data_IF_034324471532
#
_entry.id   IF_034324471532
#
_cell.length_a   1.000
_cell.length_b   1.000
_cell.length_c   1.000
_cell.angle_alpha   90.00
_cell.angle_beta   90.00
_cell.angle_gamma   90.00
#
_symmetry.space_group_name_H-M   'P 1'
#
loop_
_entity.id
_entity.type
_entity.pdbx_description
1 polymer ?
#
# COMPACT_ATOMS: atom_id res chain seq x y z
N UNK A 1 -24.50 -28.28 13.34
CA UNK A 1 -24.59 -27.57 12.13
C UNK A 1 -23.27 -27.18 11.60
N UNK A 2 -23.05 -28.07 10.10
CA UNK A 2 -21.45 -27.67 9.86
C UNK A 2 -20.91 -26.02 9.39
N UNK A 3 -20.09 -25.78 9.75
CA UNK A 3 -19.51 -24.95 9.32
C UNK A 3 -18.74 -24.81 8.42
N UNK A 4 -19.07 -24.71 7.41
CA UNK A 4 -18.63 -24.38 6.11
C UNK A 4 -17.23 -23.83 5.55
N UNK A 5 -16.47 -24.75 5.16
CA UNK A 5 -15.04 -23.90 5.10
C UNK A 5 -15.40 -22.43 4.49
N UNK A 6 -14.82 -21.81 4.97
CA UNK A 6 -14.67 -20.20 4.10
C UNK A 6 -13.55 -20.56 2.96
N UNK A 7 -14.34 -19.98 1.55
CA UNK A 7 -13.51 -20.51 0.13
C UNK A 7 -12.21 -19.89 0.32
N UNK A 8 -11.52 -20.69 -0.04
CA UNK A 8 -10.13 -20.38 -0.34
C UNK A 8 -9.93 -18.88 -0.66
N UNK A 9 -9.25 -17.82 -0.77
CA UNK A 9 -8.85 -16.56 -0.92
C UNK A 9 -8.20 -16.59 -2.60
N UNK A 10 -9.02 -16.63 -3.69
CA UNK A 10 -8.75 -16.48 -4.83
C UNK A 10 -7.57 -16.20 -5.49
N UNK A 11 -6.29 -16.91 -5.08
CA UNK A 11 -4.85 -16.73 -6.52
C UNK A 11 -3.35 -16.29 -5.64
N UNK A 12 -3.29 -16.34 -4.50
CA UNK A 12 -2.55 -16.08 -3.82
C UNK A 12 -1.81 -17.20 -3.22
N UNK A 13 -0.71 -17.69 -3.97
CA UNK A 13 0.12 -18.63 -3.81
C UNK A 13 0.72 -18.69 -1.97
N UNK A 14 1.83 -17.37 -1.94
CA UNK A 14 2.70 -16.93 -1.17
C UNK A 14 2.86 -15.65 -0.56
N UNK A 15 3.01 -15.09 0.76
CA UNK A 15 2.90 -13.99 1.04
C UNK A 15 4.20 -12.65 0.35
N UNK A 16 3.58 -11.80 -0.06
CA UNK A 16 3.90 -10.99 -0.92
C UNK A 16 4.87 -9.47 0.28
N UNK A 17 5.99 -9.23 0.17
CA UNK A 17 6.19 -8.61 0.22
C UNK A 17 6.68 -6.81 -0.60
N UNK A 18 6.04 -5.70 0.06
CA UNK A 18 5.88 -4.81 -0.93
C UNK A 18 7.15 -3.81 -0.51
N UNK A 19 8.64 -3.64 -0.93
CA UNK A 19 9.59 -2.68 -0.68
C UNK A 19 8.97 -1.67 -0.54
N UNK A 20 8.76 -0.07 0.10
CA UNK A 20 8.29 1.05 -0.04
C UNK A 20 9.50 1.94 -0.88
N UNK A 21 9.16 2.67 -1.86
CA UNK A 21 10.02 4.41 -2.15
C UNK A 21 9.11 4.95 -2.26
N UNK A 22 9.17 5.85 -1.61
CA UNK A 22 8.54 7.11 -1.48
C UNK A 22 9.06 8.01 -2.19
N UNK A 23 8.88 9.01 -3.00
CA UNK A 23 9.00 10.18 -3.62
C UNK A 23 8.89 11.28 -3.28
N UNK A 24 9.80 12.73 -2.54
CA UNK A 24 9.79 13.96 -2.41
C UNK A 24 10.68 14.75 -3.18
N UNK A 25 10.08 16.19 -4.01
CA UNK A 25 11.66 17.08 -4.25
C UNK A 25 12.34 16.00 -5.35
N UNK A 26 11.95 15.21 -6.14
CA UNK A 26 12.59 14.23 -6.89
C UNK A 26 13.59 12.82 -6.11
N UNK A 27 13.66 12.97 -4.71
CA UNK A 27 14.75 12.24 -3.88
C UNK A 27 13.26 10.89 -3.27
N UNK A 28 14.38 9.57 -3.09
CA UNK A 28 13.51 8.54 -2.64
C UNK A 28 13.91 9.05 -0.80
N UNK A 29 12.28 9.11 -0.58
CA UNK A 29 12.48 9.89 1.10
C UNK A 29 11.49 8.33 1.87
N UNK A 30 11.69 8.90 3.65
CA UNK A 30 11.03 8.19 4.66
C UNK A 30 10.46 9.18 5.45
N UNK A 31 8.98 9.37 5.83
CA UNK A 31 8.49 10.19 6.72
C UNK A 31 8.21 9.82 7.76
N UNK A 32 8.15 10.60 8.90
CA UNK A 32 7.67 9.75 10.08
C UNK A 32 6.37 9.90 10.63
N UNK A 33 5.33 9.03 10.33
CA UNK A 33 4.05 9.02 10.29
C UNK A 33 3.11 9.98 9.76
N UNK A 34 4.02 9.99 8.43
CA UNK A 34 3.44 10.88 7.46
C UNK A 34 3.53 12.10 7.14
N UNK A 35 4.15 12.70 8.27
CA UNK A 35 4.79 14.39 8.69
C UNK A 35 5.22 14.73 7.71
N UNK A 36 4.61 15.51 6.84
CA UNK A 36 5.34 16.62 5.96
C UNK A 36 6.08 17.72 6.73
N UNK A 37 7.82 17.37 5.90
CA UNK A 37 8.86 17.98 7.05
C UNK A 37 9.60 17.26 8.10
N UNK A 38 9.05 16.30 8.01
CA UNK A 38 9.65 14.91 8.46
C UNK A 38 10.87 13.99 7.66
N UNK A 39 10.64 14.61 6.41
CA UNK A 39 11.55 13.49 5.08
C UNK A 39 13.07 12.96 5.74
N UNK A 40 13.46 11.86 5.25
CA UNK A 40 14.65 11.62 5.60
C UNK A 40 15.49 10.87 4.09
N UNK A 41 15.99 11.79 3.18
CA UNK A 41 16.31 11.34 1.82
C UNK A 41 17.52 10.76 1.80
N UNK A 42 17.15 9.14 1.30
CA UNK A 42 17.97 8.25 0.89
C UNK A 42 18.52 8.28 -0.65
N UNK A 43 18.37 9.38 -1.45
CA UNK A 43 19.08 9.76 -2.81
C UNK A 43 18.04 9.30 -3.82
N UNK A 44 18.41 8.52 -4.61
CA UNK A 44 17.93 8.40 -6.34
C UNK A 44 16.82 7.25 -6.27
N UNK A 45 15.28 8.04 -6.28
CA UNK A 45 14.64 6.60 -6.37
C UNK A 45 14.86 5.69 -7.32
N UNK A 46 15.25 5.65 -8.57
CA UNK A 46 15.68 5.02 -9.24
C UNK A 46 16.44 3.86 -8.87
N UNK A 47 17.57 4.35 -8.46
CA UNK A 47 18.75 3.59 -7.32
C UNK A 47 18.12 2.58 -6.48
N UNK A 48 17.33 3.26 -5.66
CA UNK A 48 16.61 2.68 -4.48
C UNK A 48 15.55 1.66 -5.17
N UNK A 49 15.05 1.90 -5.61
CA UNK A 49 13.95 0.65 -6.65
C UNK A 49 14.86 -0.38 -7.18
N UNK A 50 15.82 -0.34 -7.96
CA UNK A 50 16.82 -1.28 -8.73
C UNK A 50 17.48 -2.00 -7.57
N UNK A 51 17.72 -1.52 -6.58
CA UNK A 51 18.40 -2.17 -4.87
C UNK A 51 17.48 -3.20 -4.71
N UNK A 52 16.14 -2.86 -4.70
CA UNK A 52 15.09 -3.86 -3.83
C UNK A 52 15.15 -5.07 -5.14
N UNK A 53 14.48 -4.66 -6.19
CA UNK A 53 14.75 -5.79 -7.57
C UNK A 53 15.70 -6.74 -7.21
N UNK A 54 17.07 -6.01 -7.10
CA UNK A 54 18.59 -6.96 -7.06
C UNK A 54 18.69 -7.55 -5.93
N UNK A 55 17.73 -7.31 -5.01
CA UNK A 55 17.79 -8.22 -3.43
C UNK A 55 16.37 -9.47 -3.26
N UNK A 56 15.62 -8.93 -4.59
CA UNK A 56 14.84 -10.45 -4.88
C UNK A 56 13.08 -9.70 -4.80
N UNK A 57 12.94 -8.39 -4.26
CA UNK A 57 11.78 -7.97 -4.49
C UNK A 57 10.90 -8.61 -5.70
N UNK A 58 9.88 -9.06 -5.93
CA UNK A 58 8.73 -9.28 -6.45
C UNK A 58 7.68 -7.59 -7.22
N UNK A 59 7.46 -6.81 -5.78
CA UNK A 59 6.73 -5.95 -6.07
C UNK A 59 7.14 -4.98 -5.55
N UNK A 60 7.20 -4.16 -5.66
CA UNK A 60 7.43 -2.39 -5.46
C UNK A 60 6.34 -1.50 -5.03
N UNK A 61 6.18 -1.12 -3.77
CA UNK A 61 5.34 0.22 -3.52
C UNK A 61 5.98 1.47 -4.19
N UNK A 62 5.43 2.00 -4.98
CA UNK A 62 6.14 3.46 -5.19
C UNK A 62 5.37 4.74 -5.15
N UNK A 63 5.37 5.71 -4.52
CA UNK A 63 4.66 6.46 -3.57
C UNK A 63 4.97 8.25 -4.19
N UNK A 64 4.89 9.21 -5.38
CA UNK A 64 4.19 10.61 -5.20
C UNK A 64 4.05 11.38 -4.16
N UNK A 65 4.84 11.25 -3.18
CA UNK A 65 4.31 12.03 -2.13
C UNK A 65 3.46 13.64 -2.47
N UNK A 66 4.48 14.11 -3.28
CA UNK A 66 4.25 15.48 -4.10
C UNK A 66 2.67 15.57 -4.30
N UNK A 67 2.48 14.90 -5.16
CA UNK A 67 1.40 14.94 -5.83
C UNK A 67 0.05 14.58 -4.28
N UNK A 68 0.57 13.51 -3.74
CA UNK A 68 -0.27 13.10 -2.73
C UNK A 68 -0.73 14.76 -1.77
N UNK A 69 0.51 15.22 -1.15
CA UNK A 69 0.49 16.37 -0.52
C UNK A 69 -0.26 17.76 -1.51
N UNK A 70 -0.28 17.81 -2.87
CA UNK A 70 -0.91 18.95 -3.57
C UNK A 70 0.18 19.62 -3.48
N UNK A 71 1.22 19.21 -3.40
CA UNK A 71 2.47 20.28 -3.84
C UNK A 71 3.31 19.96 -5.24
N UNK A 72 3.07 19.75 -5.73
CA UNK A 72 3.31 19.08 -6.89
C UNK A 72 3.17 17.60 -8.31
N UNK A 73 4.07 17.09 -8.09
CA UNK A 73 4.30 15.95 -9.28
C UNK A 73 5.76 15.46 -9.02
N UNK A 74 5.87 14.20 -9.56
CA UNK A 74 7.23 13.04 -9.92
C UNK A 74 6.60 12.51 -10.85
N UNK A 75 5.44 12.90 -11.25
CA UNK A 75 5.13 11.65 -12.59
C UNK A 75 5.76 10.76 -13.68
N UNK A 76 6.54 12.35 -14.07
CA UNK A 76 7.72 11.40 -15.25
C UNK A 76 9.04 10.74 -14.68
N UNK A 77 9.74 11.07 -13.61
CA UNK A 77 10.54 10.38 -12.50
C UNK A 77 9.81 9.23 -12.36
N UNK A 78 8.46 8.82 -11.82
CA UNK A 78 7.85 7.78 -11.08
C UNK A 78 7.76 7.09 -12.65
N UNK A 79 7.43 7.31 -14.00
CA UNK A 79 7.37 6.15 -15.23
C UNK A 79 8.99 6.09 -15.42
N UNK A 80 9.84 6.81 -15.10
CA UNK A 80 11.31 6.51 -15.38
C UNK A 80 11.66 5.00 -14.32
N UNK A 81 11.25 5.56 -13.08
CA UNK A 81 11.45 4.11 -12.25
C UNK A 81 11.07 2.81 -12.61
N UNK A 82 9.23 3.09 -13.05
CA UNK A 82 8.71 2.43 -13.45
C UNK A 82 9.33 1.52 -14.93
N UNK A 83 9.73 2.20 -15.76
CA UNK A 83 10.34 1.71 -16.79
C UNK A 83 11.68 0.87 -17.22
N UNK A 84 12.18 1.27 -15.75
CA UNK A 84 13.66 0.05 -15.72
C UNK A 84 13.45 -1.02 -15.02
N UNK A 85 12.32 -1.44 -14.40
CA UNK A 85 12.43 -2.69 -13.37
C UNK A 85 11.48 -3.52 -14.20
N UNK A 86 12.19 -5.17 -13.94
CA UNK A 86 11.11 -6.03 -14.26
C UNK A 86 10.59 -6.71 -13.43
N UNK A 87 10.28 -6.19 -12.14
CA UNK A 87 9.58 -6.60 -11.69
C UNK A 87 7.44 -5.48 -11.23
N UNK A 88 6.73 -5.99 -10.08
CA UNK A 88 5.73 -5.39 -10.25
C UNK A 88 5.75 -4.62 -9.41
N UNK A 89 4.75 -2.82 -10.26
CA UNK A 89 5.01 -2.12 -9.19
C UNK A 89 3.28 -1.63 -8.91
N UNK A 90 2.80 -1.36 -7.53
CA UNK A 90 1.77 -0.09 -7.02
C UNK A 90 2.25 0.96 -7.02
N UNK A 91 1.54 1.75 -8.01
CA UNK A 91 1.60 3.33 -7.96
C UNK A 91 0.17 3.59 -6.63
N UNK A 92 1.01 4.77 -6.08
CA UNK A 92 0.42 5.39 -5.26
C UNK A 92 0.50 6.73 -5.35
N UNK A 93 -0.32 7.49 -4.51
CA UNK A 93 -0.24 9.44 -4.64
C UNK A 93 -0.72 10.23 -5.33
N UNK A 94 -1.99 10.86 -5.24
CA UNK A 94 -2.09 12.18 -5.99
C UNK A 94 -2.78 11.31 -6.68
N UNK A 95 -3.69 10.15 -7.13
CA UNK A 95 -4.70 9.97 -7.64
C UNK A 95 -6.21 10.36 -7.37
N UNK A 96 -7.04 11.12 -7.83
CA UNK A 96 -8.17 12.04 -7.79
C UNK A 96 -9.00 11.80 -9.21
N UNK A 97 -8.52 12.03 -10.44
CA UNK A 97 -9.57 11.90 -11.18
C UNK A 97 -8.85 10.89 -12.82
N UNK A 98 -9.61 11.31 -13.80
CA UNK A 98 -9.22 10.37 -14.84
C UNK A 98 -7.76 10.45 -15.05
N UNK A 99 -7.52 12.22 -15.43
CA UNK A 99 -6.40 12.08 -15.65
C UNK A 99 -5.12 11.86 -15.20
N UNK A 100 -4.89 11.87 -14.03
CA UNK A 100 -4.61 12.15 -12.51
C UNK A 100 -4.27 9.45 -12.75
N UNK A 101 -5.34 9.29 -12.83
CA UNK A 101 -5.10 7.71 -12.94
C UNK A 101 -4.89 7.10 -14.16
N UNK A 102 -5.03 7.68 -15.37
CA UNK A 102 -4.47 6.99 -16.93
C UNK A 102 -3.14 7.67 -16.92
N UNK A 103 -2.46 8.79 -16.38
CA UNK A 103 -1.22 8.76 -16.23
C UNK A 103 -0.60 7.48 -15.62
N UNK A 104 -1.09 8.01 -14.38
CA UNK A 104 -0.68 6.49 -13.53
C UNK A 104 -0.59 5.11 -14.05
N UNK A 105 -1.93 4.63 -14.81
CA UNK A 105 -1.61 3.64 -15.17
C UNK A 105 -0.65 3.59 -16.69
N UNK A 106 -0.64 4.31 -17.58
CA UNK A 106 -0.05 4.24 -18.91
C UNK A 106 1.82 4.74 -18.44
N UNK A 107 2.26 4.54 -16.86
CA UNK A 107 3.83 4.37 -16.50
C UNK A 107 4.13 2.76 -16.91
N UNK A 108 3.05 2.02 -16.82
CA UNK A 108 3.29 0.61 -16.97
C UNK A 108 3.24 0.31 -15.49
N UNK A 109 2.61 0.70 -14.57
CA UNK A 109 2.52 -0.21 -13.47
C UNK A 109 1.33 -1.07 -13.37
N UNK A 110 1.80 -2.10 -12.48
CA UNK A 110 0.88 -3.22 -12.56
C UNK A 110 -0.48 -3.19 -11.95
N UNK A 111 -0.50 -1.89 -10.91
CA UNK A 111 -1.84 -1.46 -9.75
C UNK A 111 -1.58 0.03 -9.29
N UNK A 112 -2.59 0.32 -9.17
CA UNK A 112 -2.68 1.67 -8.58
C UNK A 112 -3.77 1.61 -7.45
N UNK A 113 -3.01 2.65 -6.59
CA UNK A 113 -3.53 2.72 -5.13
C UNK A 113 -4.32 4.05 -5.17
N UNK A 114 -5.63 3.51 -4.92
CA UNK A 114 -6.59 5.26 -4.83
C UNK A 114 -6.93 5.12 -3.23
N UNK A 115 -6.46 6.26 -2.75
CA UNK A 115 -6.47 6.62 -0.97
C UNK A 115 -7.77 7.37 -1.46
N UNK A 116 -7.40 9.24 -1.04
CA UNK A 116 -8.61 10.03 -0.82
C UNK A 116 -9.59 10.14 -0.96
N UNK A 117 -9.37 9.58 -2.52
CA UNK A 117 -10.61 9.75 -3.51
C UNK A 117 -11.96 9.03 -3.24
N UNK A 118 -11.15 7.61 -2.87
CA UNK A 118 -12.14 6.63 -2.83
C UNK A 118 -13.27 7.32 -1.37
N UNK A 119 -13.13 8.22 -0.54
CA UNK A 119 -13.76 8.85 0.29
C UNK A 119 -14.23 10.17 -0.26
N UNK A 120 -13.77 10.58 -0.54
CA UNK A 120 -14.33 12.36 -1.30
C UNK A 120 -14.92 11.92 -2.82
N UNK A 121 -14.74 11.45 -3.72
CA UNK A 121 -15.62 10.99 -4.93
C UNK A 121 -15.67 9.37 -4.72
N UNK A 122 -16.66 8.83 -4.16
CA UNK A 122 -16.99 7.39 -4.54
C UNK A 122 -17.78 7.12 -5.83
N UNK A 123 -18.51 8.06 -6.47
CA UNK A 123 -19.09 7.68 -7.80
C UNK A 123 -17.97 7.72 -8.48
N UNK A 124 -16.96 8.15 -9.08
CA UNK A 124 -15.87 8.17 -9.34
C UNK A 124 -14.78 7.11 -9.24
N UNK A 125 -14.56 6.96 -7.96
CA UNK A 125 -13.69 5.14 -7.69
C UNK A 125 -14.76 4.34 -8.09
N UNK A 126 -16.22 4.08 -7.66
CA UNK A 126 -16.66 3.19 -8.30
C UNK A 126 -16.49 2.67 -9.82
N UNK A 127 -16.78 4.16 -10.71
CA UNK A 127 -16.24 4.13 -11.87
C UNK A 127 -14.85 3.49 -12.42
N UNK A 128 -13.82 3.61 -11.98
CA UNK A 128 -12.50 3.54 -11.83
C UNK A 128 -12.48 2.18 -12.07
N UNK A 129 -12.70 1.69 -10.32
CA UNK A 129 -12.80 0.33 -10.25
C UNK A 129 -13.88 -0.61 -11.32
N UNK A 130 -15.02 -0.55 -11.65
CA UNK A 130 -15.65 -1.10 -12.97
C UNK A 130 -14.86 -1.07 -13.99
N UNK A 131 -13.97 -0.27 -14.35
CA UNK A 131 -13.08 -0.20 -16.23
C UNK A 131 -12.12 -0.45 -15.80
N UNK A 132 -11.07 -0.37 -14.59
CA UNK A 132 -9.89 -0.97 -14.45
C UNK A 132 -9.66 -2.53 -13.88
N UNK A 133 -10.29 -2.77 -13.11
CA UNK A 133 -10.76 -3.90 -12.01
C UNK A 133 -9.57 -3.90 -11.02
N UNK A 134 -8.93 -5.27 -11.29
CA UNK A 134 -7.44 -5.65 -10.74
C UNK A 134 -6.77 -4.81 -10.42
N UNK A 135 -6.67 -3.97 -11.77
CA UNK A 135 -5.37 -2.95 -11.40
C UNK A 135 -6.05 -1.73 -10.40
N UNK A 136 -6.69 -1.84 -10.00
CA UNK A 136 -7.20 -0.68 -9.27
C UNK A 136 -7.30 -1.48 -7.59
N UNK A 137 -6.58 -0.39 -6.73
CA UNK A 137 -6.52 -0.99 -5.29
C UNK A 137 -7.17 0.34 -4.73
N UNK A 138 -7.73 0.30 -3.30
CA UNK A 138 -7.28 1.16 -2.39
C UNK A 138 -7.19 1.24 -1.04
N UNK A 139 -6.40 2.45 -1.05
CA UNK A 139 -5.88 2.93 0.26
C UNK A 139 -6.78 3.05 1.27
N UNK A 140 -6.18 2.39 2.60
CA UNK A 140 -7.34 2.33 3.53
C UNK A 140 -6.83 3.14 4.78
N UNK A 141 -6.13 4.59 5.25
CA UNK A 141 -5.44 4.80 6.37
C UNK A 141 -6.54 4.96 7.06
N UNK A 142 -6.03 3.95 8.64
CA UNK A 142 -7.00 3.70 9.32
C UNK A 142 -6.48 4.75 10.83
N UNK A 143 -6.84 5.61 11.40
CA UNK A 143 -6.44 6.09 12.83
C UNK A 143 -8.31 5.40 14.09
N UNK A 144 -7.39 4.22 14.30
CA UNK A 144 -8.58 3.85 15.34
C UNK A 144 -9.71 2.86 14.52
N UNK A 145 -10.97 3.30 14.40
CA UNK A 145 -12.04 3.18 13.31
C UNK A 145 -12.22 3.96 12.26
N UNK A 146 -11.24 4.81 12.37
CA UNK A 146 -11.94 6.30 11.59
C UNK A 146 -11.09 5.82 10.03
N UNK A 147 -11.37 6.26 8.96
CA UNK A 147 -10.43 6.86 7.61
C UNK A 147 -9.77 8.20 7.91
N UNK A 148 -8.61 8.12 7.86
CA UNK A 148 -7.88 9.37 7.84
C UNK A 148 -7.42 9.91 5.70
N UNK A 149 -7.50 11.01 5.64
CA UNK A 149 -7.94 11.84 4.53
C UNK A 149 -7.19 12.55 4.23
N UNK A 150 -6.71 13.24 3.28
CA UNK A 150 -5.55 14.16 2.73
C UNK A 150 -4.06 14.56 3.44
N UNK A 151 -3.41 13.18 3.25
CA UNK A 151 -1.97 13.36 4.39
C UNK A 151 -2.55 13.33 5.51
N UNK A 152 -3.44 12.56 5.92
CA UNK A 152 -3.97 12.58 6.85
C UNK A 152 -4.08 13.22 8.30
N UNK A 153 -4.81 14.55 7.56
CA UNK A 153 -5.03 16.04 7.81
C UNK A 153 -6.72 16.06 8.45
N UNK A 154 -7.68 15.14 7.71
CA UNK A 154 -8.96 15.20 7.68
C UNK A 154 -9.57 13.63 8.04
N UNK A 155 -10.39 13.46 8.69
CA UNK A 155 -11.08 12.66 8.60
C UNK A 155 -11.84 12.11 7.18
N UNK A 156 -12.02 10.88 6.99
CA UNK A 156 -12.48 10.17 5.48
C UNK A 156 -13.53 9.31 6.58
N UNK A 157 -14.32 9.11 7.09
CA UNK A 157 -15.02 8.73 7.58
C UNK A 157 -15.48 7.00 8.21
N UNK A 158 -15.86 6.58 8.39
CA UNK A 158 -15.94 5.14 9.28
C UNK A 158 -15.40 4.32 8.63
N UNK A 159 -14.39 3.23 9.01
CA UNK A 159 -13.94 2.24 7.82
C UNK A 159 -14.49 1.19 7.40
N UNK A 160 -15.02 0.71 8.33
CA UNK A 160 -16.28 -0.74 7.68
C UNK A 160 -17.23 0.22 7.04
N UNK A 161 -18.05 0.78 7.05
CA UNK A 161 -18.40 1.41 6.05
C UNK A 161 -18.65 1.80 4.46
N UNK A 162 -17.32 2.25 4.66
CA UNK A 162 -16.44 2.53 3.30
C UNK A 162 -16.35 1.14 2.82
N UNK A 163 -15.94 0.71 3.81
CA UNK A 163 -14.94 -1.02 2.95
C UNK A 163 -16.44 -1.97 3.01
N UNK A 164 -17.48 -1.52 3.22
CA UNK A 164 -18.50 -2.33 2.73
C UNK A 164 -19.06 -1.99 1.56
N UNK A 165 -19.34 -0.56 1.38
CA UNK A 165 -19.70 0.10 0.01
C UNK A 165 -18.43 -0.26 -1.20
N UNK A 166 -16.93 -0.33 -0.82
CA UNK A 166 -16.35 -0.71 -1.82
C UNK A 166 -16.41 -2.25 -2.20
N UNK A 167 -16.56 -2.80 -1.57
CA UNK A 167 -16.73 -4.26 -1.87
C UNK A 167 -18.45 -4.58 -2.34
N UNK A 168 -18.89 -3.94 -2.00
CA UNK A 168 -20.51 -3.36 -3.02
C UNK A 168 -20.07 -2.91 -4.67
N UNK A 169 -18.71 -1.89 -4.53
CA UNK A 169 -18.23 -1.19 -6.14
C UNK A 169 -17.63 -2.51 -6.70
N UNK A 170 -17.19 -3.82 -6.12
CA UNK A 170 -16.27 -4.48 -6.77
C UNK A 170 -14.85 -4.55 -6.58
N UNK A 171 -14.17 -3.50 -5.59
CA UNK A 171 -12.92 -3.13 -5.42
C UNK A 171 -12.12 -4.79 -5.51
N UNK A 172 -11.23 -4.60 -6.44
CA UNK A 172 -10.00 -5.84 -6.06
C UNK A 172 -9.45 -6.58 -4.83
N UNK A 173 -8.79 -5.15 -4.16
CA UNK A 173 -8.44 -5.10 -2.79
C UNK A 173 -7.87 -4.06 -2.46
N UNK A 174 -7.35 -3.76 -0.59
CA UNK A 174 -6.96 -3.06 -0.40
C UNK A 174 -6.05 -3.02 0.62
N UNK A 175 -5.36 -2.03 0.45
CA UNK A 175 -4.09 -1.61 1.32
C UNK A 175 -4.11 -0.78 2.92
N UNK A 176 -3.72 -1.70 3.89
CA UNK A 176 -4.38 -0.97 4.77
C UNK A 176 -3.46 -0.68 5.97
N UNK A 177 -3.87 0.93 5.89
CA UNK A 177 -2.62 1.25 6.97
C UNK A 177 -3.08 1.66 8.20
N UNK A 178 -2.20 1.90 9.63
CA UNK A 178 -2.79 1.91 10.47
C UNK A 178 -1.20 3.23 10.55
N UNK A 179 -2.19 4.25 10.51
CA UNK A 179 -1.55 5.81 10.75
C UNK A 179 -0.53 5.93 12.07
N UNK A 180 -1.34 4.99 13.30
CA UNK A 180 -0.39 5.84 14.26
C UNK A 180 0.47 4.74 14.51
N UNK A 181 1.24 3.86 13.60
CA UNK A 181 2.16 2.81 13.52
C UNK A 181 2.92 3.17 12.44
N UNK A 182 2.48 3.26 11.38
CA UNK A 182 3.46 3.96 10.23
C UNK A 182 4.74 4.98 10.57
N UNK A 183 5.77 4.19 10.18
CA UNK A 183 6.82 5.36 10.16
C UNK A 183 7.85 5.19 11.72
N UNK A 184 6.99 4.23 12.80
CA UNK A 184 7.17 4.30 13.92
C UNK A 184 8.33 3.36 14.84
N UNK A 185 8.06 1.76 13.75
CA UNK A 185 8.86 0.33 14.22
C UNK A 185 8.08 0.22 15.21
N UNK A 186 7.23 -0.14 15.91
CA UNK A 186 6.17 -0.32 17.25
C UNK A 186 6.07 -2.11 16.86
N UNK A 187 5.49 -2.20 15.79
CA UNK A 187 5.11 -3.85 15.17
C UNK A 187 3.68 -3.17 14.36
N UNK A 188 3.34 -4.32 13.78
CA UNK A 188 1.64 -4.09 12.79
C UNK A 188 0.61 -4.31 13.76
N UNK A 189 -0.38 -3.47 13.60
CA UNK A 189 -1.25 -3.64 14.17
C UNK A 189 -2.43 -4.90 13.66
N UNK A 190 -2.28 -6.14 14.70
CA UNK A 190 -2.55 -7.40 13.61
C UNK A 190 -3.83 -7.23 14.18
N UNK A 191 -4.94 -6.56 15.27
CA UNK A 191 -6.01 -7.02 15.17
C UNK A 191 -6.37 -6.25 13.95
N UNK A 192 -5.99 -4.83 13.94
CA UNK A 192 -6.71 -4.32 13.05
C UNK A 192 -7.24 -5.16 11.82
N UNK A 193 -6.00 -5.71 11.18
CA UNK A 193 -6.32 -6.83 9.78
C UNK A 193 -6.96 -7.95 10.17
N UNK A 194 -7.48 -8.40 10.87
CA UNK A 194 -7.97 -9.57 11.79
C UNK A 194 -9.65 -8.96 11.43
N UNK A 195 -9.74 -7.81 12.01
CA UNK A 195 -10.94 -6.87 12.05
C UNK A 195 -11.73 -6.85 10.60
N UNK A 196 -10.33 -6.17 9.76
CA UNK A 196 -10.78 -5.92 8.45
C UNK A 196 -10.75 -7.41 7.48
N UNK A 197 -10.21 -7.95 7.88
CA UNK A 197 -10.53 -9.63 7.26
C UNK A 197 -11.54 -10.06 7.77
N UNK A 198 -12.32 -10.01 8.45
CA UNK A 198 -13.45 -10.51 8.73
C UNK A 198 -14.89 -9.52 8.44
N UNK A 199 -14.77 -8.51 7.85
CA UNK A 199 -15.72 -8.02 7.01
C UNK A 199 -15.56 -7.93 5.65
N UNK A 200 -14.70 -8.27 5.23
CA UNK A 200 -14.21 -8.48 3.64
C UNK A 200 -13.66 -10.31 2.94
N UNK A 201 -13.83 -10.55 1.71
CA UNK A 201 -13.30 -11.73 1.41
C UNK A 201 -12.38 -10.78 0.68
N UNK A 202 -11.98 -10.25 -0.21
CA UNK A 202 -10.83 -8.83 -0.30
C UNK A 202 -9.86 -9.38 0.07
N UNK A 203 -8.63 -9.70 -0.87
CA UNK A 203 -7.43 -9.59 -0.87
C UNK A 203 -6.92 -7.99 0.34
N UNK A 204 -5.66 -8.17 1.15
CA UNK A 204 -5.37 -6.95 2.16
C UNK A 204 -4.26 -7.29 2.18
N UNK A 205 -3.71 -5.47 1.68
CA UNK A 205 -1.70 -5.66 2.21
C UNK A 205 -1.75 -4.91 3.48
N UNK A 206 -1.17 -4.98 3.90
CA UNK A 206 -0.57 -4.39 5.55
C UNK A 206 -0.01 -3.46 5.04
N UNK A 207 0.17 -2.22 5.99
CA UNK A 207 1.20 -1.01 5.90
C UNK A 207 0.88 -0.38 7.02
N UNK A 208 2.29 -0.27 7.49
CA UNK A 208 2.88 0.71 8.63
C UNK A 208 3.09 -0.64 9.81
N UNK A 209 4.06 0.36 10.70
CA UNK A 209 4.40 -0.52 11.86
C UNK A 209 6.06 -1.88 12.01
N UNK A 210 5.82 -2.06 10.91
CA UNK A 210 6.58 -3.58 10.74
C UNK A 210 8.34 -3.47 11.38
N UNK A 211 8.67 -4.29 12.27
CA UNK A 211 9.99 -3.68 12.82
C UNK A 211 10.98 -4.82 13.01
N UNK A 212 10.68 -5.86 12.71
CA UNK A 212 11.19 -7.25 13.42
C UNK A 212 10.54 -8.03 11.95
N UNK A 213 11.65 -9.36 11.87
CA UNK A 213 11.67 -10.57 11.40
C UNK A 213 10.18 -11.16 11.87
N UNK A 214 10.32 -11.10 13.00
CA UNK A 214 9.05 -11.81 13.79
C UNK A 214 7.65 -10.99 13.48
N UNK A 215 7.51 -9.89 13.27
CA UNK A 215 6.15 -9.19 12.66
C UNK A 215 5.65 -9.20 11.28
N UNK A 216 6.81 -9.51 10.55
CA UNK A 216 6.77 -10.10 9.21
C UNK A 216 6.11 -11.61 9.13
N UNK A 217 6.79 -12.53 9.91
CA UNK A 217 5.75 -14.39 10.65
C UNK A 217 4.84 -13.98 10.52
N UNK A 218 4.62 -13.55 11.43
CA UNK A 218 3.09 -12.79 12.30
C UNK A 218 2.28 -12.52 11.19
N UNK A 219 2.60 -11.72 10.06
CA UNK A 219 1.63 -11.19 8.89
C UNK A 219 1.85 -12.56 7.78
N UNK A 220 2.80 -12.93 7.97
CA UNK A 220 2.65 -14.10 7.19
C UNK A 220 1.22 -14.72 7.55
N UNK A 221 1.27 -15.38 9.10
CA UNK A 221 0.37 -16.35 9.07
C UNK A 221 -0.88 -15.97 8.93
N UNK A 222 -1.39 -14.19 8.33
CA UNK A 222 -2.65 -14.02 8.05
C UNK A 222 -3.05 -14.58 6.53
N UNK A 223 -2.01 -14.77 6.16
CA UNK A 223 -2.70 -15.45 4.47
C UNK A 223 -3.80 -16.04 4.53
N UNK A 224 -4.08 -17.01 5.79
CA UNK A 224 -4.91 -18.01 5.19
C UNK A 224 -6.38 -17.48 5.67
N UNK A 225 -6.12 -15.78 6.41
CA UNK A 225 -7.55 -15.13 6.58
C UNK A 225 -7.80 -13.97 5.34
N UNK A 226 -6.64 -13.74 4.82
CA UNK A 226 -6.68 -12.77 3.63
C UNK A 226 -5.97 -11.66 3.53
N UNK A 227 -4.90 -11.63 3.84
CA UNK A 227 -3.40 -10.62 4.35
C UNK A 227 -2.60 -11.25 3.11
N UNK A 228 -3.09 -10.60 1.69
CA UNK A 228 -1.82 -11.49 0.91
C UNK A 228 -0.24 -10.44 0.84
N UNK A 229 -0.10 -9.26 1.58
CA UNK A 229 1.28 -9.34 1.55
C UNK A 229 1.41 -8.22 2.96
N UNK A 230 2.35 -7.29 2.26
CA UNK A 230 3.32 -6.47 3.34
C UNK A 230 3.69 -5.54 2.72
N UNK A 231 3.27 -4.04 3.47
CA UNK A 231 4.45 -3.09 2.39
C UNK A 231 5.26 -2.80 3.49
N UNK A 232 6.64 -2.65 3.16
CA UNK A 232 7.82 -2.58 4.17
C UNK A 232 8.24 -1.44 3.77
N UNK A 233 8.19 -0.65 4.49
CA UNK A 233 9.34 1.14 4.18
C UNK A 233 10.42 0.68 5.58
N UNK A 234 10.27 2.08 6.32
CA UNK A 234 11.01 2.31 7.53
C UNK A 234 12.01 1.21 8.20
N UNK A 235 11.50 -0.19 8.00
CA UNK A 235 12.60 -1.10 9.11
C UNK A 235 13.33 -1.81 7.83
N UNK A 236 13.31 -1.74 6.81
CA UNK A 236 14.41 -2.16 5.70
C UNK A 236 15.34 -0.75 5.42
N UNK A 237 14.82 0.45 5.14
CA UNK A 237 15.93 1.91 5.25
C UNK A 237 16.49 1.97 6.30
N UNK A 238 16.46 1.31 7.64
CA UNK A 238 16.20 1.40 9.01
C UNK A 238 18.01 0.52 9.37
N UNK A 239 17.75 -0.56 8.34
CA UNK A 239 18.23 -1.79 8.67
C UNK A 239 18.24 -2.57 9.70
N UNK A 240 16.97 -2.63 10.17
CA UNK A 240 16.40 -3.65 11.05
C UNK A 240 16.13 -5.48 10.77
N UNK A 241 16.21 -5.08 9.44
CA UNK A 241 16.78 -6.25 8.50
C UNK A 241 16.63 -6.06 7.15
N UNK A 242 17.90 -7.10 6.24
CA UNK A 242 17.42 -6.84 4.76
C UNK A 242 16.40 -7.71 4.05
N UNK A 243 15.74 -7.14 2.67
CA UNK A 243 14.83 -7.62 2.07
C UNK A 243 15.36 -9.16 1.83
N UNK A 244 16.23 -10.06 1.82
CA UNK A 244 16.31 -11.31 1.63
C UNK A 244 16.52 -11.65 2.81
N UNK A 245 16.29 -11.48 3.76
CA UNK A 245 16.40 -12.27 5.48
C UNK A 245 14.45 -11.51 5.37
N UNK A 246 13.84 -10.52 5.26
CA UNK A 246 12.61 -10.92 5.41
C UNK A 246 11.58 -11.35 4.17
N UNK A 247 12.21 -11.82 3.05
CA UNK A 247 11.63 -12.94 2.16
C UNK A 247 11.85 -14.55 2.55
N UNK A 248 12.96 -14.40 3.13
CA UNK A 248 13.10 -15.68 4.10
C UNK A 248 12.15 -15.85 4.63
N UNK A 249 11.92 -15.36 5.88
CA UNK A 249 10.91 -14.87 7.08
C UNK A 249 9.54 -15.60 6.42
N UNK A 250 8.88 -15.26 5.35
CA UNK A 250 7.50 -15.26 5.11
C UNK A 250 7.30 -16.36 3.80
N UNK A 251 8.58 -16.90 3.52
CA UNK A 251 8.54 -18.08 2.56
C UNK A 251 8.92 -19.24 3.20
#
# INVERSE_FOLDING_TARGET
MSYGRPATVLGVSHFVLLPAVDVADGQAVRLVQGEAGSETSYGDPVAAALTWQEQGAEWIHLVDLDAAFGRGSNHELLADVVGKLDVAVELSGGIRDDSSLEAALATGAARVNIGTAAMENPDWVRAAIARHGDRIAVGLDVRGTTLAARGWTQEGGELFDVLARLDADGCARYVVTDVRRDGTLTGPNVQLLRDVCAATSRPIVASGGVSSLDDLRELARLLEIGVEGSIVGKALYAGAFTLPEALAAVG
#
